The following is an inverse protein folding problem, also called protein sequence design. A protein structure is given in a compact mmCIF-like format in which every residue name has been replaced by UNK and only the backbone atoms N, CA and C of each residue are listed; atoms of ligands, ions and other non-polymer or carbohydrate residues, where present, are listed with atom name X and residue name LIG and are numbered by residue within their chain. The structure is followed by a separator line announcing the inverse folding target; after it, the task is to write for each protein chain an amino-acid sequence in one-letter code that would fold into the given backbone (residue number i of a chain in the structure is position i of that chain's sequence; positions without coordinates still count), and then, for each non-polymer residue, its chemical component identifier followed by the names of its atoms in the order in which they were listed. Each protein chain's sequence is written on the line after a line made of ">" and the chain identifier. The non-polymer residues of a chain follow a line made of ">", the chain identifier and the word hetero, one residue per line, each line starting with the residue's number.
data_IF_238670193159
#
_entry.id   IF_238670193159
#
_cell.length_a   1.000
_cell.length_b   1.000
_cell.length_c   1.000
_cell.angle_alpha   90.00
_cell.angle_beta   90.00
_cell.angle_gamma   90.00
#
_symmetry.space_group_name_H-M   'P 1'
#
loop_
_entity.id
_entity.type
_entity.pdbx_description
1 polymer ?
#
# COMPACT_ATOMS: atom_id res chain seq x y z
N UNK A 1 -3.16 10.00 12.89
CA UNK A 1 -4.24 9.50 12.14
C UNK A 1 -4.05 9.25 11.10
N UNK A 2 -4.29 7.75 10.15
CA UNK A 2 -3.86 7.36 8.68
C UNK A 2 -4.72 8.25 7.97
N UNK A 3 -4.52 8.71 6.81
CA UNK A 3 -5.67 8.99 5.25
C UNK A 3 -4.93 8.28 4.27
N UNK A 4 -6.50 7.67 4.13
CA UNK A 4 -6.96 7.26 3.25
C UNK A 4 -6.68 8.09 1.92
N UNK A 5 -6.06 7.26 0.79
CA UNK A 5 -5.83 7.68 -0.40
C UNK A 5 -7.03 7.36 -1.54
N UNK A 6 -7.53 8.89 -1.63
CA UNK A 6 -8.90 9.48 -2.20
C UNK A 6 -8.99 9.87 -3.33
N UNK A 7 -7.94 10.40 -3.81
CA UNK A 7 -7.63 11.71 -5.01
C UNK A 7 -6.13 11.66 -5.52
N UNK A 8 -6.24 12.02 -6.50
CA UNK A 8 -4.28 11.92 -7.73
C UNK A 8 -3.97 12.80 -6.71
N UNK A 9 -4.34 13.99 -6.65
CA UNK A 9 -3.82 14.76 -5.74
C UNK A 9 -2.40 14.34 -4.78
N UNK A 10 -3.17 13.39 -3.63
CA UNK A 10 -2.72 12.73 -2.66
C UNK A 10 -1.84 11.95 -3.17
N UNK A 11 -1.75 10.77 -4.21
CA UNK A 11 -1.29 9.61 -5.18
C UNK A 11 -0.13 10.73 -5.62
N UNK A 12 -0.26 11.52 -6.27
CA UNK A 12 1.06 12.48 -6.86
C UNK A 12 1.80 13.22 -5.80
N UNK A 13 1.66 13.10 -4.58
CA UNK A 13 2.65 13.59 -3.50
C UNK A 13 2.97 12.31 -2.94
N UNK A 14 3.07 11.35 -2.81
CA UNK A 14 3.65 10.04 -2.77
C UNK A 14 5.19 10.18 -3.09
N UNK A 15 6.28 9.20 -2.37
CA UNK A 15 7.24 9.57 -2.90
C UNK A 15 8.19 8.07 -2.84
N UNK A 16 9.26 8.08 -3.28
CA UNK A 16 9.95 6.76 -3.04
C UNK A 16 10.22 6.94 -1.66
N UNK A 17 10.37 5.61 -0.87
CA UNK A 17 10.59 5.19 0.34
C UNK A 17 9.62 5.68 1.79
N UNK A 18 8.21 6.16 1.32
CA UNK A 18 6.66 6.47 1.44
C UNK A 18 6.17 5.13 2.27
N UNK A 19 5.98 5.01 3.10
CA UNK A 19 5.13 3.90 3.36
C UNK A 19 3.94 4.00 3.28
N UNK A 20 3.13 2.98 2.45
CA UNK A 20 1.59 2.84 2.09
C UNK A 20 0.91 1.64 2.93
N UNK A 21 -0.24 1.90 3.33
CA UNK A 21 -0.87 0.25 4.04
C UNK A 21 -1.81 0.59 3.23
N UNK A 22 -2.27 -1.31 2.51
CA UNK A 22 -3.16 -2.01 2.82
C UNK A 22 -4.17 -1.92 4.09
N UNK A 23 -5.65 -1.22 3.70
CA UNK A 23 -6.26 -2.53 4.78
C UNK A 23 -7.91 -1.90 4.42
N UNK A 24 -9.03 -3.03 4.71
CA UNK A 24 -8.64 -4.12 5.41
C UNK A 24 -8.04 -5.28 4.42
N UNK A 25 -7.13 -6.11 4.33
CA UNK A 25 -5.98 -7.24 3.78
C UNK A 25 -7.14 -8.16 2.80
N UNK A 26 -8.52 -8.60 3.82
CA UNK A 26 -9.43 -9.21 3.40
C UNK A 26 -10.90 -8.58 3.46
N UNK A 27 -11.79 -8.73 2.66
CA UNK A 27 -13.42 -7.96 2.88
C UNK A 27 -13.27 -6.92 2.24
N UNK A 28 -14.54 -5.53 2.48
CA UNK A 28 -14.95 -5.00 1.84
C UNK A 28 -13.68 -3.66 2.88
N UNK A 29 -13.53 -2.64 1.83
CA UNK A 29 -13.26 -1.29 1.77
C UNK A 29 -13.65 -0.82 3.34
N UNK A 30 -13.19 0.12 3.73
CA UNK A 30 -13.41 0.89 5.43
C UNK A 30 -13.10 1.92 5.08
N UNK A 31 -13.91 3.02 5.88
CA UNK A 31 -13.87 4.41 6.20
C UNK A 31 -12.69 5.27 7.24
N UNK A 32 -12.80 4.00 7.83
CA UNK A 32 -11.72 4.09 8.91
C UNK A 32 -10.39 3.26 9.22
N UNK A 33 -9.26 3.60 9.35
CA UNK A 33 -8.39 2.88 9.53
C UNK A 33 -8.30 2.46 11.35
N UNK A 34 -8.72 0.95 11.20
CA UNK A 34 -8.18 0.54 12.64
C UNK A 34 -6.79 -0.05 12.75
N UNK A 35 -6.33 0.41 13.85
CA UNK A 35 -4.78 0.78 13.86
C UNK A 35 -4.38 -0.80 15.14
N UNK A 36 -5.68 -1.61 15.36
CA UNK A 36 -5.69 -2.92 16.39
C UNK A 36 -5.92 -3.89 15.37
N UNK A 37 -6.18 -3.47 14.13
CA UNK A 37 -6.69 -4.81 13.55
C UNK A 37 -4.95 -5.15 12.21
N UNK A 38 -3.73 -5.11 13.17
CA UNK A 38 -2.61 -5.41 12.52
C UNK A 38 -2.57 -6.26 11.82
N UNK A 39 -3.31 -7.86 11.63
CA UNK A 39 -3.28 -9.10 11.24
C UNK A 39 -4.51 -8.87 10.10
N UNK A 40 -4.93 -7.74 9.46
CA UNK A 40 -5.47 -7.16 8.55
C UNK A 40 -5.06 -6.05 7.99
N UNK A 41 -4.05 -5.72 8.26
CA UNK A 41 -3.06 -4.53 7.02
C UNK A 41 -2.08 -5.27 6.67
N UNK A 42 -1.43 -4.86 5.38
CA UNK A 42 -0.14 -5.43 4.79
C UNK A 42 0.81 -4.01 5.03
N UNK A 43 1.65 -3.68 4.77
CA UNK A 43 2.67 -2.72 4.62
C UNK A 43 3.05 -2.87 3.93
N UNK A 44 3.62 -1.76 3.08
CA UNK A 44 4.60 -1.74 1.58
C UNK A 44 5.44 -0.30 1.74
N UNK A 45 6.58 -0.41 1.54
CA UNK A 45 7.32 0.95 0.85
C UNK A 45 7.39 1.04 -0.63
N UNK A 46 7.18 2.27 -0.97
CA UNK A 46 7.16 2.62 -2.12
C UNK A 46 8.49 2.60 -2.29
N UNK A 47 9.13 2.25 -3.49
CA UNK A 47 10.39 1.60 -4.23
C UNK A 47 10.57 2.21 -5.23
N UNK A 48 9.33 2.71 -6.47
CA UNK A 48 10.05 3.49 -7.77
C UNK A 48 8.34 3.88 -8.29
N UNK A 49 8.30 5.06 -8.68
CA UNK A 49 7.04 5.76 -9.38
C UNK A 49 7.61 5.69 -11.07
N UNK A 50 6.77 5.25 -12.00
CA UNK A 50 7.47 6.32 -12.77
C UNK A 50 6.03 6.85 -13.16
N UNK A 51 6.35 7.84 -13.46
CA UNK A 51 4.96 9.00 -14.18
C UNK A 51 4.69 8.75 -15.34
N UNK A 52 5.40 7.72 -16.09
CA UNK A 52 5.40 8.02 -17.55
C UNK A 52 4.09 7.04 -18.33
N UNK A 53 3.94 5.98 -16.93
CA UNK A 53 3.48 4.99 -17.22
C UNK A 53 2.53 4.65 -16.18
N UNK A 54 2.61 5.85 -15.37
CA UNK A 54 1.30 6.06 -14.04
C UNK A 54 1.25 4.69 -13.08
N UNK A 55 2.62 4.26 -12.94
CA UNK A 55 3.12 2.75 -12.09
C UNK A 55 3.88 2.99 -10.72
N UNK A 56 3.83 2.41 -9.64
CA UNK A 56 3.89 2.53 -8.72
C UNK A 56 4.55 0.82 -8.25
N UNK A 57 6.04 0.85 -7.85
CA UNK A 57 6.48 -0.50 -7.55
C UNK A 57 6.27 -0.85 -5.58
N UNK A 58 5.60 -1.04 -5.51
CA UNK A 58 5.12 -1.42 -4.03
C UNK A 58 6.44 -2.80 -3.50
N UNK A 59 6.88 -2.60 -2.11
CA UNK A 59 7.53 -3.97 -1.77
C UNK A 59 6.69 -3.77 -0.28
N UNK A 60 6.73 -5.23 0.10
CA UNK A 60 6.23 -5.71 1.44
C UNK A 60 7.39 -5.21 2.20
N UNK A 61 6.45 -4.88 3.83
CA UNK A 61 7.94 -4.39 4.49
C UNK A 61 7.02 -4.90 6.06
N UNK A 62 8.18 -5.36 7.07
CA UNK A 62 7.95 -5.40 8.05
C UNK A 62 7.39 -6.97 8.56
N UNK A 63 6.22 -6.93 9.85
CA UNK A 63 5.78 -8.24 9.94
C UNK A 63 5.34 -9.30 9.12
N UNK A 64 4.47 -8.47 7.81
CA UNK A 64 3.89 -8.95 6.90
C UNK A 64 4.58 -10.05 6.08
N UNK A 65 5.73 -9.62 6.19
CA UNK A 65 7.09 -10.85 5.03
C UNK A 65 6.73 -12.19 6.34
N UNK A 66 7.08 -11.95 7.43
CA UNK A 66 6.97 -13.26 8.44
C UNK A 66 6.07 -14.41 7.84
N UNK A 67 5.26 -14.51 7.54
CA UNK A 67 4.23 -15.37 7.35
C UNK A 67 4.55 -16.13 6.20
N UNK A 68 5.22 -16.38 4.73
CA UNK A 68 5.50 -17.69 3.94
C UNK A 68 6.78 -16.89 2.98
N UNK A 69 7.10 -15.97 3.55
CA UNK A 69 8.64 -15.95 2.44
C UNK A 69 9.75 -16.58 2.62
N UNK A 70 10.34 -17.08 1.77
CA UNK A 70 11.78 -17.71 2.13
C UNK A 70 12.86 -16.36 2.06
N UNK A 71 14.31 -16.60 2.26
CA UNK A 71 14.68 -15.45 2.35
C UNK A 71 15.52 -15.21 0.63
N UNK A 72 14.67 -14.03 0.49
CA UNK A 72 14.79 -13.45 -0.62
C UNK A 72 13.46 -13.08 -1.38
N UNK A 73 12.32 -13.42 -0.83
CA UNK A 73 10.83 -13.44 -1.56
C UNK A 73 10.30 -12.12 -1.09
N UNK A 74 10.43 -10.82 -1.37
CA UNK A 74 9.55 -9.83 -1.43
C UNK A 74 9.22 -9.69 -1.50
N UNK A 75 7.65 -9.86 -1.41
CA UNK A 75 6.43 -9.48 -1.66
C UNK A 75 6.78 -8.33 -2.43
N UNK A 76 6.43 -8.35 -4.15
CA UNK A 76 6.64 -6.82 -4.58
C UNK A 76 5.15 -6.63 -5.50
N UNK A 77 4.54 -5.67 -5.34
CA UNK A 77 3.46 -5.02 -6.23
C UNK A 77 3.54 -3.71 -6.93
N UNK A 78 3.30 -4.60 -8.07
CA UNK A 78 3.09 -3.20 -9.46
C UNK A 78 1.31 -2.85 -9.20
N UNK A 79 1.60 -1.76 -9.14
CA UNK A 79 0.15 -1.01 -9.18
C UNK A 79 -0.38 0.44 -10.11
N UNK A 80 -1.00 0.47 -10.68
CA UNK A 80 -1.68 1.74 -11.56
C UNK A 80 -1.49 2.82 -10.18
N UNK A 81 -1.65 4.07 -9.94
CA UNK A 81 -1.52 5.15 -9.37
C UNK A 81 -2.95 5.45 -9.31
N UNK A 82 -3.24 5.30 -10.40
CA UNK A 82 -5.45 5.37 -9.98
C UNK A 82 -6.03 4.19 -9.32
N UNK A 83 -5.55 2.92 -9.40
CA UNK A 83 -5.37 1.89 -8.59
C UNK A 83 -5.33 1.88 -7.00
N UNK A 84 -4.72 2.78 -6.52
CA UNK A 84 -4.49 2.89 -5.13
C UNK A 84 -5.73 4.13 -4.75
N UNK A 85 -6.19 4.72 -5.34
CA UNK A 85 -7.64 4.92 -5.11
C UNK A 85 -9.02 4.48 -5.19
N UNK A 86 -9.24 3.58 -6.27
CA UNK A 86 -10.28 2.69 -6.73
C UNK A 86 -10.56 1.40 -5.90
N UNK A 87 -9.33 0.69 -4.91
CA UNK A 87 -9.75 -0.05 -4.59
C UNK A 87 -10.23 0.58 -3.19
N UNK A 88 -9.79 1.24 -2.93
CA UNK A 88 -10.42 2.17 -1.24
C UNK A 88 -9.85 1.37 -0.58
N UNK A 89 -8.53 0.99 -0.47
CA UNK A 89 -8.08 0.29 1.01
C UNK A 89 -6.54 0.52 0.65
N UNK A 90 -5.91 1.93 0.76
CA UNK A 90 -5.21 2.34 0.15
C UNK A 90 -4.52 3.34 1.36
N UNK A 91 -3.89 3.39 2.33
CA UNK A 91 -3.53 4.31 3.73
C UNK A 91 -2.53 4.93 3.33
N UNK A 92 -1.78 5.82 3.91
CA UNK A 92 -0.65 6.61 4.29
C UNK A 92 -0.89 7.31 5.97
#
# INVERSE_FOLDING_TARGET
>A
MKTKLSTLAEVARLRTGDIVKRFPTQGEPQDTFDESRKKHTDTFEIRSINASNEMVELVMTGESVHMFSSAGDIGRVFIKSYNLIEEKVWWV
#
